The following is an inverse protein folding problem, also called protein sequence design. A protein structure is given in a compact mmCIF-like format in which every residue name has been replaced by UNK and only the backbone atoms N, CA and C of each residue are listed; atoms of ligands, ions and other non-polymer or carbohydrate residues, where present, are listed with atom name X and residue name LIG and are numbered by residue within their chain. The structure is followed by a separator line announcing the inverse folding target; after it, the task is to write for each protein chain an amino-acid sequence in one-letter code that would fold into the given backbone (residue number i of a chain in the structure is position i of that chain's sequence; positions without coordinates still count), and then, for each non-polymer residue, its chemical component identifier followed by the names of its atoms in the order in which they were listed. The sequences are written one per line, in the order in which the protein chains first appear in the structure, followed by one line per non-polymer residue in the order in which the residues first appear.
data_IF_646043627060
#
_entry.id   IF_646043627060
#
_cell.length_a   1.000
_cell.length_b   1.000
_cell.length_c   1.000
_cell.angle_alpha   90.00
_cell.angle_beta   90.00
_cell.angle_gamma   90.00
#
_symmetry.space_group_name_H-M   'P 1'
#
loop_
_entity.id
_entity.type
_entity.pdbx_description
1 polymer ?
#
# COMPACT_ATOMS: atom_id res chain seq x y z
N UNK A 1 -11.63 -5.63 -11.56
CA UNK A 1 -10.68 -4.76 -11.64
C UNK A 1 -10.71 -3.49 -10.16
N UNK A 2 -9.44 -3.77 -9.58
CA UNK A 2 -9.69 -3.11 -8.18
C UNK A 2 -8.85 -1.68 -7.95
N UNK A 3 -9.29 -0.31 -6.99
CA UNK A 3 -8.70 0.39 -7.11
C UNK A 3 -7.71 0.36 -6.24
N UNK A 4 -6.78 0.65 -6.23
CA UNK A 4 -5.32 0.74 -5.31
C UNK A 4 -4.49 2.38 -5.13
N UNK A 5 -4.37 2.48 -3.69
CA UNK A 5 -4.05 3.69 -3.28
C UNK A 5 -2.63 3.63 -3.03
N UNK A 6 -1.56 4.29 -4.31
CA UNK A 6 0.21 4.27 -3.91
C UNK A 6 0.45 5.48 -3.19
N UNK A 7 1.10 4.99 -2.00
CA UNK A 7 1.62 6.15 -1.42
C UNK A 7 2.76 5.62 -1.20
N UNK A 8 3.66 6.49 -2.16
CA UNK A 8 5.35 6.60 -2.55
C UNK A 8 6.08 7.46 -2.80
N UNK A 9 6.96 8.08 -1.94
CA UNK A 9 7.43 9.41 -2.11
C UNK A 9 8.75 9.74 -3.21
N UNK A 10 9.46 8.92 -2.89
CA UNK A 10 9.86 8.78 -4.51
C UNK A 10 9.22 8.68 -5.83
N UNK A 11 9.31 10.30 -6.81
CA UNK A 11 8.51 10.30 -7.58
C UNK A 11 9.01 9.37 -8.61
N UNK A 12 10.02 8.97 -8.48
CA UNK A 12 10.54 7.89 -10.13
C UNK A 12 9.84 6.70 -9.71
N UNK A 13 10.26 5.99 -8.25
CA UNK A 13 9.76 4.37 -7.97
C UNK A 13 7.94 4.62 -8.23
N UNK A 14 7.65 5.64 -7.57
CA UNK A 14 6.19 5.92 -7.62
C UNK A 14 5.65 5.53 -8.96
N UNK A 15 6.11 6.44 -10.16
CA UNK A 15 5.62 5.94 -11.50
C UNK A 15 5.62 4.91 -12.11
N UNK A 16 6.83 4.11 -11.20
CA UNK A 16 6.99 2.90 -12.28
C UNK A 16 6.11 1.65 -11.45
N UNK A 17 6.39 1.73 -9.99
CA UNK A 17 5.13 1.18 -9.58
C UNK A 17 3.73 1.42 -10.23
N UNK A 18 3.38 2.44 -10.04
CA UNK A 18 1.74 2.89 -10.50
C UNK A 18 1.65 1.88 -12.19
N UNK A 19 2.42 2.07 -13.02
CA UNK A 19 2.34 1.71 -14.48
C UNK A 19 2.61 0.25 -14.48
N UNK A 20 3.09 -0.19 -13.36
CA UNK A 20 3.33 -1.91 -13.35
C UNK A 20 1.63 -2.88 -12.88
N UNK A 21 1.13 -1.96 -11.72
CA UNK A 21 0.00 -2.20 -11.28
C UNK A 21 -1.36 -1.84 -12.47
N UNK A 22 -1.20 -0.52 -13.26
CA UNK A 22 -2.14 -0.48 -14.23
C UNK A 22 -1.83 -1.16 -15.79
N UNK A 23 -1.03 -1.20 -15.60
CA UNK A 23 -0.45 -2.68 -16.75
C UNK A 23 -1.41 -3.69 -16.46
N UNK A 24 -1.37 -4.28 -14.84
CA UNK A 24 -2.10 -5.57 -14.58
C UNK A 24 -3.23 -5.29 -14.62
N UNK A 25 -4.25 -3.86 -15.05
CA UNK A 25 -5.94 -3.83 -14.75
C UNK A 25 -6.20 -3.40 -13.55
N UNK A 26 -5.52 -2.53 -12.77
CA UNK A 26 -5.82 -2.22 -11.53
C UNK A 26 -5.90 -0.51 -12.14
N UNK A 27 -6.99 -0.03 -11.36
CA UNK A 27 -7.40 1.63 -11.16
C UNK A 27 -6.28 2.53 -9.89
N UNK A 28 -5.41 2.93 -10.44
CA UNK A 28 -4.19 3.47 -9.20
C UNK A 28 -4.04 4.88 -9.05
N UNK A 29 -4.32 5.14 -7.71
CA UNK A 29 -4.05 6.56 -7.67
C UNK A 29 -3.22 6.75 -6.93
N UNK A 30 -2.42 7.53 -7.23
CA UNK A 30 -0.75 7.27 -7.02
C UNK A 30 -0.12 9.02 -6.06
N UNK A 31 0.18 8.76 -5.33
CA UNK A 31 0.45 10.06 -4.19
C UNK A 31 2.58 9.86 -3.86
N UNK A 32 2.46 11.23 -3.41
CA UNK A 32 4.07 11.52 -2.99
C UNK A 32 4.00 11.64 -1.57
N UNK A 33 2.93 11.86 -0.48
CA UNK A 33 3.06 11.82 0.60
C UNK A 33 1.61 11.14 1.28
N UNK A 34 2.14 10.91 3.14
CA UNK A 34 0.60 10.08 3.87
C UNK A 34 -0.49 10.85 4.32
N UNK A 35 0.23 12.40 4.26
CA UNK A 35 -1.36 13.29 4.43
C UNK A 35 -2.28 13.34 2.98
N UNK A 36 -1.21 13.29 1.84
CA UNK A 36 -2.06 12.93 0.77
C UNK A 36 -3.00 11.88 0.35
N UNK A 37 -2.32 10.52 0.57
CA UNK A 37 -2.80 9.49 0.49
C UNK A 37 -4.39 9.70 1.93
N UNK A 38 -4.08 9.99 2.58
CA UNK A 38 -5.02 9.88 4.00
C UNK A 38 -6.13 10.77 3.67
N UNK A 39 -5.90 11.81 2.78
CA UNK A 39 -6.89 12.58 2.31
C UNK A 39 -7.85 11.82 0.92
N UNK A 40 -6.70 11.49 0.59
CA UNK A 40 -7.88 10.77 -0.90
C UNK A 40 -8.29 9.16 -0.20
N UNK A 41 -7.70 8.65 0.80
CA UNK A 41 -8.70 7.65 1.07
C UNK A 41 -10.03 7.84 1.71
N UNK A 42 -10.58 9.11 2.48
CA UNK A 42 -11.45 9.86 3.25
C UNK A 42 -12.53 9.79 1.79
N UNK A 43 -11.96 10.21 0.37
CA UNK A 43 -12.67 10.95 -0.31
C UNK A 43 -13.37 9.81 -1.33
N UNK A 44 -12.68 8.58 -1.55
CA UNK A 44 -12.96 7.54 -2.55
C UNK A 44 -12.03 6.10 -1.38
N UNK A 45 -13.20 5.21 -2.35
CA UNK A 45 -12.97 4.15 -1.52
C UNK A 45 -11.91 3.19 -2.28
N UNK A 46 -10.91 2.07 -1.58
CA UNK A 46 -10.24 1.77 -2.15
C UNK A 46 -9.59 0.26 -1.44
N UNK A 47 -9.68 -0.40 -2.89
CA UNK A 47 -9.45 -2.16 -2.38
C UNK A 47 -8.12 -2.17 -1.46
N UNK A 48 -7.24 -1.72 -2.08
CA UNK A 48 -6.07 -1.88 -1.42
C UNK A 48 -4.97 -0.87 -0.95
N UNK A 49 -4.75 -0.54 -0.05
CA UNK A 49 -3.48 0.42 0.05
C UNK A 49 -2.01 -0.08 -0.27
N UNK A 50 -1.41 0.42 -1.09
CA UNK A 50 -0.01 0.16 -1.33
C UNK A 50 1.32 1.15 -0.82
N UNK A 51 1.77 1.32 0.07
CA UNK A 51 2.02 2.70 1.03
C UNK A 51 3.77 2.07 1.51
N UNK A 52 4.84 2.97 1.09
CA UNK A 52 5.96 3.26 1.45
C UNK A 52 5.97 3.35 3.07
N UNK A 53 6.85 2.90 3.96
CA UNK A 53 6.46 3.01 5.27
C UNK A 53 6.92 4.45 5.98
N UNK A 54 8.31 4.71 5.14
CA UNK A 54 9.23 6.38 5.05
C UNK A 54 8.99 6.64 4.02
N UNK A 55 8.10 7.86 4.83
CA UNK A 55 7.62 8.61 4.30
C UNK A 55 7.29 10.07 4.59
N UNK A 56 7.43 11.59 4.50
CA UNK A 56 7.60 12.51 5.11
C UNK A 56 6.22 12.30 5.56
N UNK A 57 5.73 14.19 6.24
CA UNK A 57 4.67 14.22 7.55
C UNK A 57 3.64 12.69 8.21
N UNK A 58 3.63 11.52 7.06
CA UNK A 58 2.56 10.69 7.42
C UNK A 58 3.26 9.46 7.02
N UNK A 59 3.71 8.45 8.40
CA UNK A 59 4.13 7.37 7.46
C UNK A 59 3.37 6.69 7.44
N UNK A 60 3.66 5.36 6.72
CA UNK A 60 2.84 4.03 6.44
C UNK A 60 2.11 3.38 7.46
N UNK A 61 2.63 3.16 8.19
CA UNK A 61 2.19 2.81 9.73
C UNK A 61 1.07 3.53 10.42
N UNK A 62 1.94 4.93 10.31
CA UNK A 62 0.44 5.81 10.73
C UNK A 62 -1.08 5.94 9.82
N UNK A 63 -0.65 5.94 8.06
CA UNK A 63 -1.21 6.31 7.86
C UNK A 63 -2.81 4.92 7.40
N UNK A 64 -1.77 3.57 7.22
CA UNK A 64 -2.93 2.28 7.46
C UNK A 64 -3.59 2.71 8.72
N UNK A 65 -3.08 2.84 9.99
CA UNK A 65 -3.78 3.06 11.04
C UNK A 65 -5.06 4.09 10.94
N UNK A 66 -4.81 5.04 10.81
CA UNK A 66 -5.76 5.87 10.49
C UNK A 66 -6.53 5.62 8.87
N UNK A 67 -6.12 5.32 8.09
CA UNK A 67 -7.50 4.66 6.92
C UNK A 67 -8.05 3.55 7.31
N UNK A 68 -7.77 2.56 8.36
CA UNK A 68 -9.27 1.64 8.55
C UNK A 68 -9.55 1.63 9.53
N UNK A 69 -9.67 3.01 10.27
CA UNK A 69 -10.56 3.03 11.25
C UNK A 69 -11.93 3.83 10.47
N UNK A 70 -11.61 4.59 9.30
CA UNK A 70 -12.73 4.67 8.51
C UNK A 70 -12.85 3.57 7.29
N UNK A 71 -12.22 2.77 7.23
CA UNK A 71 -12.28 1.43 5.88
C UNK A 71 -11.67 0.24 6.27
N UNK A 72 -12.43 -0.50 7.48
CA UNK A 72 -12.00 -1.81 7.79
C UNK A 72 -11.68 -2.78 7.08
N UNK A 73 -12.60 -2.95 6.02
CA UNK A 73 -12.02 -3.84 4.63
C UNK A 73 -10.86 -3.64 3.91
N UNK A 74 -10.08 -2.52 4.58
CA UNK A 74 -9.24 -1.71 3.09
C UNK A 74 -7.36 -2.36 3.52
N UNK A 75 -7.47 -3.43 2.57
CA UNK A 75 -6.32 -3.98 2.65
C UNK A 75 -5.23 -3.45 2.51
N UNK A 76 -4.24 -3.42 3.33
CA UNK A 76 -2.73 -2.99 3.07
C UNK A 76 -1.66 -3.77 2.79
N UNK A 77 -0.44 -3.03 2.16
CA UNK A 77 0.20 -3.76 2.11
C UNK A 77 1.75 -2.21 1.86
N UNK A 78 2.91 -2.97 2.47
CA UNK A 78 3.56 -1.69 2.71
C UNK A 78 4.93 -2.31 2.26
N UNK A 79 5.42 -1.46 1.30
CA UNK A 79 7.03 -1.88 0.17
C UNK A 79 7.54 -0.70 1.48
N UNK A 80 9.05 -1.52 1.60
CA UNK A 80 9.76 -0.83 2.72
C UNK A 80 11.02 -1.87 2.45
N UNK A 81 12.10 -1.23 2.74
CA UNK A 81 13.29 -1.66 3.07
C UNK A 81 13.75 -2.09 4.21
N UNK A 82 14.10 -3.64 4.49
CA UNK A 82 14.45 -4.21 5.30
C UNK A 82 14.55 -3.82 6.81
N UNK A 83 15.57 -3.09 7.24
CA UNK A 83 15.41 -2.48 8.12
C UNK A 83 14.61 -1.89 8.90
N UNK A 84 13.59 -0.97 8.24
CA UNK A 84 12.63 0.07 8.39
C UNK A 84 11.19 -1.18 9.33
N UNK A 85 11.18 -2.11 8.87
CA UNK A 85 10.28 -3.55 9.24
C UNK A 85 10.90 -3.81 10.65
N UNK A 86 12.17 -4.00 11.16
CA UNK A 86 12.91 -4.58 12.02
C UNK A 86 12.84 -3.44 12.99
N UNK A 87 13.30 -2.27 12.90
CA UNK A 87 13.24 -1.16 13.53
C UNK A 87 12.29 -0.89 15.04
N UNK A 88 10.80 -1.37 14.14
CA UNK A 88 9.73 -0.79 14.65
C UNK A 88 9.23 -1.89 15.84
N UNK A 89 9.99 -3.18 15.99
CA UNK A 89 9.18 -4.13 16.46
C UNK A 89 7.01 -4.06 17.00
N UNK A 90 6.73 -3.81 15.45
CA UNK A 90 5.22 -3.54 16.02
C UNK A 90 4.36 -4.71 15.38
N UNK A 91 4.89 -5.64 15.85
CA UNK A 91 4.13 -7.47 15.37
C UNK A 91 2.44 -6.80 14.85
N UNK A 92 2.03 -5.68 16.74
CA UNK A 92 0.25 -5.75 16.25
C UNK A 92 0.21 -4.91 14.97
N UNK A 93 0.94 -4.14 14.96
CA UNK A 93 -0.03 -3.14 13.29
C UNK A 93 0.19 -4.13 12.12
N UNK A 94 1.40 -4.87 12.26
CA UNK A 94 1.74 -5.94 11.11
C UNK A 94 0.53 -7.15 10.91
N UNK A 95 0.38 -7.36 12.18
CA UNK A 95 -0.77 -8.22 12.02
C UNK A 95 -2.12 -8.31 11.24
N UNK A 96 -2.28 -9.00 9.91
CA UNK A 96 -2.94 -9.10 8.81
C UNK A 96 -2.64 -8.20 7.71
N UNK A 97 -1.84 -7.18 7.87
CA UNK A 97 -0.67 -6.33 7.06
C UNK A 97 0.24 -7.17 5.79
N UNK A 98 0.29 -6.88 4.59
CA UNK A 98 1.13 -7.79 4.22
C UNK A 98 2.47 -6.78 3.91
N UNK A 99 3.65 -7.35 3.64
CA UNK A 99 4.79 -6.43 3.40
C UNK A 99 5.83 -7.49 2.12
N UNK A 100 6.56 -5.83 1.33
CA UNK A 100 7.12 -6.80 0.29
C UNK A 100 8.25 -6.15 0.55
N UNK A 101 9.81 -6.57 0.74
CA UNK A 101 11.02 -5.92 0.83
C UNK A 101 11.58 -5.47 -0.26
N UNK A 102 12.20 -4.23 -0.19
CA UNK A 102 13.15 -3.65 -0.87
C UNK A 102 14.60 -3.86 -1.01
N UNK A 103 15.31 -4.46 -2.01
CA UNK A 103 15.13 -4.24 -3.56
C UNK A 103 13.90 -5.12 -4.27
N UNK A 104 13.03 -5.31 -4.95
CA UNK A 104 12.05 -6.30 -5.51
C UNK A 104 11.84 -6.06 -6.69
N UNK A 105 11.34 -7.24 -7.81
CA UNK A 105 11.22 -6.36 -9.03
C UNK A 105 9.78 -6.26 -8.92
N UNK A 106 9.52 -5.37 -10.13
CA UNK A 106 7.97 -5.43 -10.50
C UNK A 106 6.89 -6.34 -10.58
N UNK A 107 7.40 -7.32 -11.29
CA UNK A 107 6.41 -8.79 -10.99
C UNK A 107 6.06 -9.60 -10.06
N UNK A 108 7.08 -8.96 -8.91
CA UNK A 108 6.87 -9.20 -7.85
C UNK A 108 5.71 -8.72 -6.65
N UNK A 109 6.00 -7.04 -7.02
CA UNK A 109 4.28 -6.11 -6.74
C UNK A 109 3.29 -6.95 -7.06
N UNK A 110 3.28 -7.20 -8.63
CA UNK A 110 2.15 -7.45 -9.23
C UNK A 110 1.40 -8.63 -8.40
N UNK A 111 2.13 -9.37 -8.60
CA UNK A 111 1.86 -10.99 -8.09
C UNK A 111 1.44 -10.85 -6.66
N UNK A 112 1.97 -10.17 -5.81
CA UNK A 112 1.79 -9.82 -4.48
C UNK A 112 0.53 -9.51 -4.18
N UNK A 113 0.42 -8.14 -4.86
CA UNK A 113 -1.51 -7.51 -5.04
C UNK A 113 -2.03 -8.46 -5.64
N UNK A 114 -2.52 -9.12 -6.31
CA UNK A 114 -3.03 -10.13 -7.04
C UNK A 114 -3.32 -11.26 -5.86
N UNK A 115 -2.57 -11.73 -5.09
CA UNK A 115 -2.57 -12.62 -3.92
C UNK A 115 -3.53 -11.73 -2.99
N UNK A 116 -3.65 -11.06 -2.71
CA UNK A 116 -4.08 -9.63 -1.69
C UNK A 116 -5.73 -9.73 -1.90
N UNK A 117 -5.61 -9.14 -3.41
CA UNK A 117 -7.22 -9.21 -4.00
C UNK A 117 -7.91 -10.56 -3.79
N UNK A 118 -7.23 -11.43 -4.75
CA UNK A 118 -8.15 -12.73 -5.05
C UNK A 118 -8.53 -13.64 -3.74
N UNK A 119 -8.06 -13.51 -2.14
CA UNK A 119 -8.53 -13.52 -0.92
C UNK A 119 -9.30 -13.13 -0.39
N UNK A 120 -10.14 -11.65 -1.34
CA UNK A 120 -10.84 -10.56 -0.43
C UNK A 120 -12.24 -11.17 -1.26
N UNK A 121 -12.11 -11.35 -2.75
CA UNK A 121 -13.08 -11.94 -3.24
C UNK A 121 -13.76 -13.73 -3.06
N UNK A 122 -12.93 -14.33 -2.31
CA UNK A 122 -13.32 -15.46 -1.95
C UNK A 122 -13.90 -15.88 -0.45
N UNK A 123 -14.13 -14.45 0.28
CA UNK A 123 -14.41 -14.74 1.54
C UNK A 123 -15.99 -13.58 1.10
N UNK A 124 -16.63 -13.45 0.57
CA UNK A 124 -17.89 -13.22 0.27
C UNK A 124 -19.00 -13.57 -0.17
#
# INVERSE_FOLDING_TARGET
MSRILLAEDDATMRIFLAKALERAGHDVFAVGDGLEALSASKAVQFDLLVADVVMPSLDGFQLAARARISHPELQVMFITGFAAVMLRGRDQELRGTKVLSKPFHLRELVDRVEEILKKQASTG
#
